data_IF_359997956930
#
_entry.id   IF_359997956930
#
_cell.length_a   1.000
_cell.length_b   1.000
_cell.length_c   1.000
_cell.angle_alpha   90.00
_cell.angle_beta   90.00
_cell.angle_gamma   90.00
#
_symmetry.space_group_name_H-M   'P 1'
#
loop_
_entity.id
_entity.type
_entity.pdbx_description
1 polymer ?
#
# COMPACT_ATOMS: atom_id res chain seq x y z
N UNK A 1 25.34 -23.31 2.75
CA UNK A 1 23.89 -22.86 1.96
C UNK A 1 23.45 -21.52 2.77
N UNK A 2 22.80 -20.65 1.84
CA UNK A 2 22.71 -19.24 2.85
C UNK A 2 21.22 -20.05 2.62
N UNK A 3 20.37 -18.92 3.82
CA UNK A 3 19.52 -18.68 4.51
C UNK A 3 18.06 -18.01 3.22
N UNK A 4 17.42 -19.04 2.43
CA UNK A 4 16.32 -18.39 1.87
C UNK A 4 15.20 -17.74 2.49
N UNK A 5 15.18 -17.45 3.58
CA UNK A 5 14.34 -16.72 4.20
C UNK A 5 14.72 -14.92 4.27
N UNK A 6 16.26 -14.55 3.84
CA UNK A 6 16.31 -13.00 3.86
C UNK A 6 16.08 -12.43 2.58
N UNK A 7 15.99 -12.84 1.62
CA UNK A 7 15.55 -12.38 0.61
C UNK A 7 14.40 -11.46 -0.05
N UNK A 8 13.16 -11.69 0.56
CA UNK A 8 12.14 -11.30 -0.13
C UNK A 8 11.41 -10.16 0.65
N UNK A 9 12.23 -9.53 1.76
CA UNK A 9 11.69 -8.55 2.13
C UNK A 9 13.22 -7.96 2.77
N UNK A 10 12.82 -6.72 2.67
CA UNK A 10 14.34 -6.35 3.77
C UNK A 10 13.83 -4.85 4.18
N UNK A 11 13.96 -4.16 5.39
CA UNK A 11 13.44 -2.95 5.64
C UNK A 11 14.98 -2.05 6.08
N UNK A 12 14.67 -1.01 5.70
CA UNK A 12 16.65 -0.46 6.97
C UNK A 12 16.17 -0.53 8.24
N UNK A 13 17.83 -0.64 8.69
CA UNK A 13 17.75 -0.83 10.14
C UNK A 13 17.66 0.27 10.80
N UNK A 14 17.38 1.59 10.40
CA UNK A 14 16.94 2.91 10.65
C UNK A 14 15.91 2.81 11.52
N UNK A 15 15.74 3.64 12.46
CA UNK A 15 14.75 3.68 13.17
C UNK A 15 14.09 5.02 12.88
N UNK A 16 12.28 4.97 13.21
CA UNK A 16 11.34 5.65 12.52
C UNK A 16 12.09 6.91 12.80
N UNK A 17 12.54 7.54 14.05
CA UNK A 17 12.39 8.74 14.66
C UNK A 17 13.45 9.18 13.46
N UNK A 18 14.35 8.47 13.34
CA UNK A 18 15.99 8.93 12.31
C UNK A 18 15.50 8.85 11.21
N UNK A 19 14.43 7.85 10.53
CA UNK A 19 14.19 8.71 9.18
C UNK A 19 13.25 9.76 8.88
N UNK A 20 12.38 10.31 10.48
CA UNK A 20 11.74 11.68 10.51
C UNK A 20 12.65 12.35 10.00
N UNK A 21 13.66 12.73 11.04
CA UNK A 21 14.71 13.32 11.08
C UNK A 21 15.55 13.87 9.66
N UNK A 22 15.59 12.12 8.57
CA UNK A 22 16.20 12.57 7.75
C UNK A 22 15.17 13.30 7.00
N UNK A 23 13.88 13.62 7.13
CA UNK A 23 13.29 14.17 6.05
C UNK A 23 13.22 15.70 6.12
N UNK A 24 13.92 16.37 7.14
CA UNK A 24 14.07 17.75 7.16
C UNK A 24 15.08 18.22 5.62
N UNK A 25 16.05 17.34 5.28
CA UNK A 25 17.21 17.70 3.71
C UNK A 25 16.02 17.51 2.41
N UNK A 26 14.60 16.66 2.39
CA UNK A 26 14.08 15.59 1.56
C UNK A 26 12.34 16.98 1.49
N UNK A 27 12.05 16.45 0.26
CA UNK A 27 10.63 17.36 0.04
C UNK A 27 9.42 16.77 0.57
N UNK A 28 8.87 16.88 1.37
CA UNK A 28 7.24 16.43 2.14
C UNK A 28 6.33 17.65 2.03
N UNK A 29 5.55 17.27 2.40
CA UNK A 29 3.99 18.57 1.99
C UNK A 29 3.77 18.01 3.63
N UNK A 30 3.44 17.13 4.40
CA UNK A 30 3.41 17.43 5.65
C UNK A 30 3.36 15.90 6.41
N UNK A 31 3.61 15.68 7.53
CA UNK A 31 4.41 14.27 8.64
C UNK A 31 2.58 14.15 8.76
N UNK A 32 2.10 13.31 8.86
CA UNK A 32 1.04 12.94 9.63
C UNK A 32 1.17 11.79 10.67
N UNK A 33 0.95 12.05 12.29
CA UNK A 33 1.17 11.08 13.10
C UNK A 33 -0.10 10.85 13.72
N UNK A 34 -0.12 9.40 13.83
CA UNK A 34 -1.44 8.80 14.44
C UNK A 34 -1.16 8.26 15.80
N UNK A 35 -1.85 8.56 16.28
CA UNK A 35 -1.79 8.13 18.27
C UNK A 35 -2.85 7.51 18.42
N UNK A 36 -3.13 5.79 18.74
CA UNK A 36 -4.28 4.95 19.25
C UNK A 36 -3.82 4.73 20.42
N UNK A 37 -5.09 3.60 21.01
CA UNK A 37 -4.60 3.16 22.86
C UNK A 37 -3.77 1.90 22.39
N UNK A 38 -2.85 1.87 23.25
CA UNK A 38 -2.03 0.84 23.35
C UNK A 38 -3.22 -1.03 23.22
N UNK A 39 -3.99 -1.01 23.72
CA UNK A 39 -4.87 -1.75 23.53
C UNK A 39 -5.34 -1.79 21.63
N UNK A 40 -5.45 -2.03 21.04
CA UNK A 40 -5.72 -2.10 19.87
C UNK A 40 -7.20 -2.35 19.61
N UNK A 41 -7.56 -2.95 20.78
CA UNK A 41 -9.32 -3.78 20.85
C UNK A 41 -9.98 -2.06 21.10
N UNK A 42 -8.81 -1.10 21.50
CA UNK A 42 -10.00 0.14 22.11
C UNK A 42 -9.44 1.34 21.69
N UNK A 43 -10.55 1.93 21.44
CA UNK A 43 -10.81 3.42 20.33
C UNK A 43 -10.16 4.39 21.47
N UNK A 44 -9.25 5.74 21.33
CA UNK A 44 -9.28 6.79 21.91
C UNK A 44 -10.81 7.38 22.50
N UNK A 45 -10.37 7.49 23.52
CA UNK A 45 -11.75 8.43 23.98
C UNK A 45 -11.61 9.78 23.86
N UNK A 46 -12.86 10.28 22.80
CA UNK A 46 -13.53 11.88 22.49
C UNK A 46 -12.88 12.43 23.80
N UNK A 47 -11.66 13.54 24.06
CA UNK A 47 -11.40 14.04 25.13
C UNK A 47 -11.72 15.61 24.63
N UNK A 48 -12.19 16.62 25.62
CA UNK A 48 -12.41 17.86 25.46
C UNK A 48 -10.91 18.60 24.64
N UNK A 49 -11.22 19.34 23.55
CA UNK A 49 -10.28 19.53 22.78
C UNK A 49 -9.20 20.82 23.55
N UNK A 50 -9.66 21.74 24.57
CA UNK A 50 -8.75 21.98 25.46
C UNK A 50 -7.92 21.21 26.27
N UNK A 51 -8.45 20.15 27.02
CA UNK A 51 -7.11 19.12 27.22
C UNK A 51 -6.14 19.00 26.66
N UNK A 52 -6.82 18.34 25.62
CA UNK A 52 -5.69 18.05 24.32
C UNK A 52 -4.75 19.07 24.21
N UNK A 53 -5.07 20.26 23.92
CA UNK A 53 -4.46 21.39 23.76
C UNK A 53 -3.51 21.46 24.90
N UNK A 54 -3.81 21.60 26.04
CA UNK A 54 -2.83 22.16 27.25
C UNK A 54 -2.06 20.64 27.44
N UNK A 55 -2.15 19.27 27.37
CA UNK A 55 -0.95 17.83 27.44
C UNK A 55 -0.50 18.68 26.39
N UNK A 56 -1.01 18.56 25.16
CA UNK A 56 0.42 18.95 24.09
C UNK A 56 1.07 20.25 24.52
N UNK A 57 0.40 21.53 24.89
CA UNK A 57 1.57 22.56 25.39
C UNK A 57 2.97 22.29 26.35
N UNK A 58 2.37 21.36 27.09
CA UNK A 58 3.00 21.32 28.01
C UNK A 58 4.20 20.10 27.81
N UNK A 59 3.76 19.09 27.19
CA UNK A 59 4.41 17.64 26.62
C UNK A 59 5.86 17.83 25.45
N UNK A 60 5.51 18.94 24.78
CA UNK A 60 5.80 19.27 23.06
C UNK A 60 6.50 20.67 23.32
N UNK A 61 7.57 20.86 23.16
CA UNK A 61 8.23 22.35 22.87
C UNK A 61 7.86 22.92 22.00
N UNK A 62 7.87 22.27 20.68
CA UNK A 62 7.54 22.79 19.65
C UNK A 62 5.69 22.66 19.02
N UNK A 63 5.28 22.65 20.08
CA UNK A 63 3.30 22.67 19.77
C UNK A 63 3.04 23.29 19.02
N UNK A 64 3.62 24.36 18.63
CA UNK A 64 3.31 25.89 17.86
C UNK A 64 2.83 25.09 16.77
N UNK A 65 4.27 24.30 16.00
CA UNK A 65 4.39 23.69 14.61
C UNK A 65 3.15 22.86 14.48
N UNK A 66 2.55 22.25 15.15
CA UNK A 66 1.43 21.54 14.66
C UNK A 66 0.14 22.60 13.89
N UNK A 67 -0.15 21.84 12.92
CA UNK A 67 -0.74 22.15 11.74
C UNK A 67 -2.51 21.75 12.29
N UNK A 68 -2.85 20.63 12.36
CA UNK A 68 -4.30 20.06 12.81
C UNK A 68 -3.84 18.93 13.61
N UNK A 69 -4.80 18.74 14.35
CA UNK A 69 -5.26 17.69 15.10
C UNK A 69 -6.71 17.28 15.16
N UNK A 70 -6.89 15.90 14.16
CA UNK A 70 -8.15 15.56 14.20
C UNK A 70 -9.09 14.10 14.89
N UNK A 71 -9.43 13.44 15.16
CA UNK A 71 -10.04 11.87 15.60
C UNK A 71 -10.39 11.59 14.45
N UNK A 72 -10.12 10.74 13.90
CA UNK A 72 -10.15 9.56 12.80
C UNK A 72 -11.08 8.61 13.29
N UNK A 73 -12.02 8.38 12.20
CA UNK A 73 -13.43 7.32 12.43
C UNK A 73 -12.89 5.67 13.11
N UNK A 74 -11.53 5.49 12.98
CA UNK A 74 -11.45 4.91 13.20
C UNK A 74 -10.76 4.52 14.89
N UNK A 75 -11.43 5.69 15.67
CA UNK A 75 -10.85 6.21 16.62
C UNK A 75 -9.30 6.46 16.74
N UNK A 76 -8.68 6.68 16.34
CA UNK A 76 -7.16 7.24 16.75
C UNK A 76 -7.12 9.01 16.44
N UNK A 77 -6.25 9.43 17.09
CA UNK A 77 -5.94 10.81 17.15
C UNK A 77 -4.87 11.06 16.09
N UNK A 78 -5.10 12.22 14.85
CA UNK A 78 -4.16 12.27 13.96
C UNK A 78 -3.54 13.70 14.06
N UNK A 79 -2.30 14.13 14.00
CA UNK A 79 -1.61 15.05 14.23
C UNK A 79 -0.92 15.68 12.65
N UNK A 80 -1.10 16.54 12.50
CA UNK A 80 0.16 17.21 11.28
C UNK A 80 0.47 18.18 11.42
N UNK A 81 2.04 18.08 11.52
CA UNK A 81 2.87 19.12 11.40
C UNK A 81 3.97 18.83 10.25
N UNK A 82 4.40 19.88 9.44
CA UNK A 82 5.83 20.15 8.61
C UNK A 82 7.10 20.41 9.42
N UNK A 83 7.30 19.97 10.83
CA UNK A 83 8.45 19.99 11.60
C UNK A 83 8.81 18.50 12.02
N UNK A 84 9.59 17.97 11.46
CA UNK A 84 10.32 16.89 11.69
C UNK A 84 10.68 16.23 13.62
N UNK A 85 10.81 17.94 14.00
CA UNK A 85 11.49 17.67 15.30
C UNK A 85 10.17 17.48 16.29
N UNK A 86 9.07 18.32 15.98
CA UNK A 86 7.66 18.33 16.75
C UNK A 86 7.27 16.54 16.24
N UNK A 87 7.19 15.87 14.67
CA UNK A 87 6.74 14.74 15.02
C UNK A 87 7.65 13.53 15.26
N UNK A 88 9.16 13.82 15.79
CA UNK A 88 9.66 12.90 16.46
C UNK A 88 9.14 13.05 18.01
N UNK A 89 8.89 14.33 18.49
CA UNK A 89 8.44 14.48 19.83
C UNK A 89 6.97 13.73 20.32
N UNK A 90 6.43 13.87 19.04
CA UNK A 90 4.73 13.18 18.97
C UNK A 90 5.18 11.68 18.85
N UNK A 91 5.79 11.35 18.08
CA UNK A 91 6.47 9.82 17.81
C UNK A 91 6.89 9.06 19.42
N UNK A 92 7.53 9.92 20.10
CA UNK A 92 7.68 9.24 21.48
C UNK A 92 7.00 9.30 23.08
N UNK A 93 5.62 9.73 22.66
CA UNK A 93 4.96 9.75 23.29
C UNK A 93 4.73 8.34 23.42
N UNK A 94 4.15 7.65 24.59
CA UNK A 94 3.90 6.20 25.43
C UNK A 94 2.65 6.79 26.37
N UNK A 95 2.38 7.84 26.66
CA UNK A 95 1.26 8.18 27.76
C UNK A 95 0.66 9.77 26.49
N UNK A 96 -0.66 9.24 26.88
CA UNK A 96 -1.72 10.81 26.46
C UNK A 96 -2.56 10.52 27.14
N UNK A 97 -2.36 11.97 27.80
CA UNK A 97 -3.02 11.86 29.56
C UNK A 97 -2.63 11.00 30.48
N UNK A 98 -3.73 9.71 30.77
CA UNK A 98 -3.71 8.78 31.90
C UNK A 98 -3.28 7.49 30.87
N UNK A 99 -4.06 7.88 29.74
CA UNK A 99 -3.82 6.23 28.67
C UNK A 99 -2.57 6.08 27.95
N UNK A 100 -2.32 4.72 28.25
CA UNK A 100 -1.12 4.34 27.39
C UNK A 100 -1.40 4.23 25.63
N UNK A 101 -0.86 4.60 25.19
CA UNK A 101 -0.63 5.10 23.63
C UNK A 101 0.69 4.45 22.71
N UNK A 102 -0.32 3.98 21.93
CA UNK A 102 1.05 3.35 20.31
C UNK A 102 0.68 4.33 19.29
N UNK A 103 2.08 4.89 19.33
CA UNK A 103 2.46 5.92 18.25
C UNK A 103 2.43 4.99 16.63
N UNK A 104 2.49 6.14 15.68
CA UNK A 104 2.83 5.78 14.31
C UNK A 104 2.48 6.92 13.28
N UNK A 105 3.02 6.73 12.03
CA UNK A 105 3.22 7.43 11.29
C UNK A 105 2.79 7.12 9.90
N UNK A 106 1.89 8.21 9.16
CA UNK A 106 0.83 7.57 7.67
C UNK A 106 2.38 7.82 7.22
N UNK A 107 2.94 6.41 6.37
CA UNK A 107 3.67 6.37 5.30
C UNK A 107 3.64 6.95 3.90
N UNK A 108 2.35 6.83 3.76
CA UNK A 108 2.13 7.54 2.30
C UNK A 108 2.11 9.06 1.90
N UNK A 109 2.90 9.66 3.01
CA UNK A 109 2.92 11.02 2.73
C UNK A 109 4.56 11.60 2.86
N UNK A 110 5.27 10.64 3.34
CA UNK A 110 6.67 10.77 3.48
C UNK A 110 7.71 9.92 2.93
N UNK A 111 6.40 9.02 1.99
CA UNK A 111 7.49 7.73 1.55
C UNK A 111 7.34 7.65 -0.43
N UNK A 112 7.87 7.27 -1.24
CA UNK A 112 7.69 6.68 -2.53
C UNK A 112 7.77 5.36 -3.02
N UNK A 113 6.88 4.87 -3.43
CA UNK A 113 7.04 3.21 -3.71
C UNK A 113 7.02 3.04 -5.22
N UNK A 114 8.08 2.41 -5.97
CA UNK A 114 7.83 2.10 -7.04
C UNK A 114 8.60 0.67 -7.72
N UNK A 115 8.57 0.54 -8.43
CA UNK A 115 8.47 -0.58 -9.15
C UNK A 115 9.97 -1.08 -10.04
N UNK A 116 11.11 -1.54 -10.06
CA UNK A 116 11.94 -1.93 -10.66
C UNK A 116 11.67 -3.34 -11.18
N UNK A 117 11.86 -3.17 -12.28
CA UNK A 117 12.51 -4.90 -13.24
C UNK A 117 13.45 -5.26 -13.11
N UNK A 118 13.31 -6.61 -13.85
CA UNK A 118 15.09 -7.40 -14.45
C UNK A 118 15.96 -7.79 -13.06
N UNK A 119 15.76 -7.53 -12.00
CA UNK A 119 16.28 -8.07 -11.01
C UNK A 119 16.59 -9.38 -11.06
N UNK A 120 17.91 -10.06 -10.46
CA UNK A 120 17.96 -11.10 -10.53
C UNK A 120 17.28 -11.84 -9.56
N UNK A 121 16.79 -13.10 -9.45
CA UNK A 121 16.26 -13.99 -7.79
C UNK A 121 17.50 -13.97 -7.10
N UNK A 122 18.41 -14.08 -7.32
CA UNK A 122 19.64 -14.22 -6.92
C UNK A 122 20.20 -13.05 -6.05
N UNK A 123 20.14 -11.90 -6.40
CA UNK A 123 20.86 -10.93 -6.21
C UNK A 123 19.74 -10.73 -4.32
N UNK A 124 20.49 -10.69 -3.66
CA UNK A 124 20.25 -9.80 -2.16
C UNK A 124 20.12 -8.67 -1.96
N UNK A 125 19.04 -8.42 -1.58
CA UNK A 125 18.26 -7.06 -1.45
C UNK A 125 19.13 -6.10 -0.60
N UNK A 126 19.73 -6.54 0.52
CA UNK A 126 20.93 -5.56 1.33
C UNK A 126 21.75 -5.42 0.30
N UNK A 127 22.61 -5.85 -0.55
CA UNK A 127 23.69 -5.33 -1.32
C UNK A 127 22.93 -4.40 -2.80
N UNK A 128 21.65 -4.58 -3.22
CA UNK A 128 20.90 -3.74 -3.64
C UNK A 128 20.37 -2.75 -3.41
N UNK A 129 20.34 -2.55 -2.13
CA UNK A 129 19.77 -1.32 -1.04
C UNK A 129 21.12 -0.58 -0.98
N UNK A 130 22.04 -1.11 -1.08
CA UNK A 130 22.94 -0.12 -0.96
C UNK A 130 23.82 0.15 -2.56
N UNK A 131 23.87 -0.10 -3.50
CA UNK A 131 24.19 -0.11 -4.67
C UNK A 131 22.95 1.21 -5.27
N UNK A 132 21.46 0.73 -4.71
CA UNK A 132 20.66 1.98 -4.82
C UNK A 132 20.82 3.13 -4.49
N UNK A 133 21.26 3.28 -3.17
CA UNK A 133 21.59 4.32 -2.33
C UNK A 133 22.86 5.05 -2.93
N UNK A 134 23.62 4.43 -3.25
CA UNK A 134 25.22 4.88 -3.19
C UNK A 134 25.15 5.79 -4.87
N UNK A 135 24.36 5.24 -5.64
CA UNK A 135 24.07 5.61 -7.44
C UNK A 135 23.39 6.88 -7.10
N UNK A 136 22.25 6.91 -6.46
CA UNK A 136 21.04 7.95 -6.66
C UNK A 136 20.84 9.15 -5.93
N UNK A 137 21.58 8.69 -4.52
CA UNK A 137 21.44 9.78 -3.22
C UNK A 137 19.85 9.89 -2.80
N UNK A 138 19.27 8.61 -2.46
CA UNK A 138 18.13 8.11 -2.24
C UNK A 138 18.40 7.67 -0.65
N UNK A 139 17.31 7.40 0.01
CA UNK A 139 17.07 6.58 1.31
C UNK A 139 16.06 5.10 0.67
N UNK A 140 16.43 3.86 1.04
CA UNK A 140 15.71 3.15 0.86
C UNK A 140 15.14 2.72 2.16
N UNK A 141 14.03 2.62 2.50
CA UNK A 141 13.60 2.47 3.66
C UNK A 141 12.83 0.78 3.73
N UNK A 142 12.09 0.32 2.38
CA UNK A 142 11.84 -1.09 2.22
C UNK A 142 11.57 -1.23 1.06
N UNK A 143 12.09 -2.88 0.47
CA UNK A 143 12.47 -3.57 -0.25
C UNK A 143 11.40 -4.81 -0.58
N UNK A 144 10.82 -5.11 -1.26
CA UNK A 144 9.81 -5.52 -1.10
C UNK A 144 9.86 -6.59 -2.59
N UNK A 145 10.40 -8.36 -2.68
CA UNK A 145 9.70 -8.72 -3.73
C UNK A 145 8.68 -9.70 -3.62
N UNK A 146 7.77 -10.25 -4.59
CA UNK A 146 6.59 -10.49 -5.12
C UNK A 146 6.96 -12.35 -4.96
N UNK A 147 5.83 -12.96 -4.46
CA UNK A 147 6.19 -14.63 -4.48
C UNK A 147 4.86 -14.99 -4.91
N UNK A 148 4.93 -15.61 -6.26
CA UNK A 148 3.28 -15.83 -6.73
C UNK A 148 2.85 -17.14 -6.01
N UNK A 149 1.01 -16.63 -5.46
CA UNK A 149 0.76 -17.59 -4.69
C UNK A 149 0.62 -19.31 -4.56
N UNK A 150 0.46 -19.59 -6.20
CA UNK A 150 0.57 -21.16 -6.64
C UNK A 150 2.04 -21.89 -6.30
N UNK A 151 3.19 -21.00 -6.46
CA UNK A 151 4.31 -21.74 -6.55
C UNK A 151 5.23 -21.74 -5.60
N UNK A 152 5.36 -20.17 -4.78
CA UNK A 152 6.00 -20.10 -3.89
C UNK A 152 7.72 -19.37 -4.50
N UNK A 153 7.34 -19.24 -5.72
CA UNK A 153 8.18 -18.84 -6.50
C UNK A 153 8.49 -17.24 -6.48
N UNK A 154 9.46 -16.66 -6.24
CA UNK A 154 9.86 -15.58 -5.81
C UNK A 154 10.58 -14.47 -7.26
N UNK A 155 9.61 -13.42 -7.88
CA UNK A 155 9.49 -12.91 -9.31
C UNK A 155 10.52 -12.22 -9.32
N UNK A 156 11.22 -11.51 -10.48
CA UNK A 156 11.73 -10.81 -10.57
C UNK A 156 11.67 -9.05 -10.09
N UNK A 157 10.34 -8.74 -10.93
CA UNK A 157 10.43 -7.54 -9.56
C UNK A 157 10.24 -7.15 -8.09
N UNK A 158 10.92 -6.33 -7.69
CA UNK A 158 11.41 -5.52 -6.49
C UNK A 158 10.50 -4.32 -6.28
N UNK A 159 9.68 -4.38 -5.35
CA UNK A 159 8.71 -3.13 -4.78
C UNK A 159 10.12 -1.91 -4.28
N UNK A 160 10.25 -0.97 -4.26
CA UNK A 160 10.88 -0.05 -3.47
C UNK A 160 10.33 0.91 -2.74
N UNK A 161 10.62 0.97 -1.58
CA UNK A 161 10.35 2.48 -1.27
C UNK A 161 11.23 3.10 -0.58
N UNK A 162 11.33 4.32 -0.95
CA UNK A 162 12.15 5.49 -0.75
C UNK A 162 11.32 6.00 0.81
N UNK A 163 12.50 7.08 1.37
CA UNK A 163 12.35 8.40 1.67
C UNK A 163 12.04 9.43 0.92
N UNK A 164 10.69 10.18 1.32
CA UNK A 164 10.67 11.54 0.00
C UNK A 164 8.93 10.97 -0.40
N UNK A 165 8.40 11.86 -1.06
CA UNK A 165 7.18 12.07 -2.02
C UNK A 165 7.61 11.91 -3.23
N UNK A 166 8.68 11.89 -4.10
CA UNK A 166 8.86 12.41 -5.16
C UNK A 166 9.34 10.49 -5.89
N UNK A 167 8.59 10.19 -6.71
CA UNK A 167 9.06 9.16 -7.10
C UNK A 167 9.98 9.46 -8.23
N UNK A 168 11.43 9.53 -8.70
CA UNK A 168 12.07 9.19 -9.56
C UNK A 168 12.01 8.68 -10.96
N UNK A 169 12.12 9.47 -12.42
CA UNK A 169 11.88 9.23 -13.55
C UNK A 169 12.60 7.86 -13.99
N UNK A 170 14.09 7.71 -13.18
CA UNK A 170 14.86 6.89 -13.67
C UNK A 170 15.80 6.38 -12.56
N UNK A 171 16.09 5.24 -12.54
CA UNK A 171 17.09 5.08 -11.54
C UNK A 171 18.51 4.15 -11.93
N UNK A 172 19.67 4.81 -11.76
CA UNK A 172 21.07 3.86 -11.60
C UNK A 172 21.12 3.26 -11.09
N UNK A 173 21.27 2.24 -11.74
CA UNK A 173 21.79 0.63 -10.74
C UNK A 173 22.81 -0.55 -12.16
N UNK A 174 23.44 -0.41 -11.36
CA UNK A 174 24.84 -1.37 -11.93
C UNK A 174 25.41 -0.36 -13.10
N UNK A 175 25.80 -0.51 -13.85
CA UNK A 175 26.31 0.81 -15.13
C UNK A 175 24.84 1.23 -15.72
N UNK A 176 23.56 1.09 -16.05
CA UNK A 176 22.62 1.15 -16.72
C UNK A 176 21.63 1.88 -15.83
N UNK A 177 20.91 2.73 -16.30
CA UNK A 177 19.79 3.76 -16.21
C UNK A 177 18.09 3.46 -16.19
N UNK A 178 17.95 2.62 -15.99
CA UNK A 178 16.38 1.95 -15.63
C UNK A 178 15.56 2.92 -15.48
N UNK A 179 14.47 3.25 -16.67
CA UNK A 179 13.33 3.85 -16.17
C UNK A 179 12.36 2.80 -15.04
N UNK A 180 11.95 3.30 -13.75
CA UNK A 180 10.60 2.75 -13.17
C UNK A 180 9.46 3.04 -13.64
N UNK A 181 8.83 2.07 -13.04
CA UNK A 181 7.45 1.61 -12.87
C UNK A 181 6.54 2.59 -11.50
N UNK A 182 5.91 3.14 -11.76
CA UNK A 182 5.01 3.56 -10.67
C UNK A 182 4.04 2.21 -10.21
N UNK A 183 4.09 2.43 -8.51
CA UNK A 183 3.07 1.28 -8.19
C UNK A 183 2.28 2.25 -7.51
N UNK A 184 1.26 1.46 -7.97
CA UNK A 184 0.02 2.29 -7.09
C UNK A 184 -0.73 0.95 -6.86
N UNK A 185 -1.45 1.06 -5.50
CA UNK A 185 -1.85 -0.07 -4.81
C UNK A 185 -3.20 -0.55 -5.91
N UNK A 186 -3.54 -1.72 -6.31
CA UNK A 186 -4.81 -1.95 -6.80
C UNK A 186 -5.66 -2.20 -6.10
N UNK A 187 -6.57 -0.86 -6.39
CA UNK A 187 -8.07 -0.83 -5.36
C UNK A 187 -8.95 -1.87 -5.30
N UNK A 188 -9.32 -2.12 -4.22
CA UNK A 188 -10.07 -3.23 -3.68
C UNK A 188 -11.54 -3.11 -4.83
N UNK A 189 -11.63 -4.20 -4.96
CA UNK A 189 -13.04 -4.18 -6.30
C UNK A 189 -13.63 -5.35 -5.15
N UNK A 190 -14.98 -5.15 -5.22
CA UNK A 190 -15.63 -6.05 -4.57
C UNK A 190 -16.14 -7.96 -5.53
N UNK A 191 -15.71 -8.48 -5.20
CA UNK A 191 -15.80 -9.75 -6.06
C UNK A 191 -17.48 -10.56 -6.35
N UNK A 192 -18.59 -9.97 -5.87
CA UNK A 192 -19.56 -9.97 -5.99
C UNK A 192 -20.13 -8.98 -6.54
N UNK A 193 -19.80 -7.93 -6.44
CA UNK A 193 -21.07 -6.63 -7.23
C UNK A 193 -20.10 -5.73 -8.12
N UNK A 194 -18.36 -6.10 -8.05
CA UNK A 194 -17.86 -5.61 -8.76
C UNK A 194 -17.36 -3.69 -8.27
N UNK A 195 -17.98 -3.52 -7.50
CA UNK A 195 -17.62 -2.06 -6.93
C UNK A 195 -16.93 -2.24 -6.13
N UNK A 196 -15.93 -1.15 -6.88
CA UNK A 196 -14.50 -0.40 -5.87
C UNK A 196 -15.34 -0.21 -4.54
N UNK A 197 -14.72 -0.15 -3.01
CA UNK A 197 -15.02 0.32 -1.42
C UNK A 197 -15.42 -0.27 -0.80
N UNK A 198 -15.67 -1.22 -0.94
CA UNK A 198 -15.93 -2.59 0.14
C UNK A 198 -15.66 -4.03 -0.24
N UNK A 199 -15.41 -4.99 0.62
CA UNK A 199 -14.94 -6.40 0.51
C UNK A 199 -16.30 -7.23 0.16
N UNK A 200 -16.04 -8.51 -0.72
CA UNK A 200 -17.07 -9.40 -0.80
C UNK A 200 -17.93 -10.02 0.53
N UNK A 201 -17.44 -9.48 1.25
CA UNK A 201 -17.37 -10.30 2.82
C UNK A 201 -18.59 -9.21 3.56
N UNK A 202 -18.40 -8.04 3.29
CA UNK A 202 -19.69 -6.49 3.82
C UNK A 202 -20.48 -6.59 2.85
N UNK A 203 -20.27 -6.98 1.56
CA UNK A 203 -21.22 -6.64 0.59
C UNK A 203 -22.49 -7.72 0.53
N UNK A 204 -23.48 -6.61 0.38
CA UNK A 204 -25.24 -6.43 0.47
C UNK A 204 -25.47 -6.63 -0.56
N UNK A 205 -24.93 -6.78 -1.87
CA UNK A 205 -25.62 -6.99 -3.10
C UNK A 205 -25.75 -8.39 -3.86
N UNK A 206 -25.85 -9.24 -4.12
CA UNK A 206 -25.83 -10.06 -4.66
C UNK A 206 -24.78 -10.33 -6.09
N UNK A 207 -24.33 -11.28 -5.98
CA UNK A 207 -23.44 -11.71 -7.05
C UNK A 207 -23.41 -11.52 -8.22
N UNK A 208 -22.99 -10.55 -9.36
CA UNK A 208 -23.27 -10.35 -10.42
C UNK A 208 -22.53 -11.23 -11.40
N UNK A 209 -22.75 -11.42 -12.35
CA UNK A 209 -21.69 -12.28 -13.62
C UNK A 209 -20.79 -11.25 -14.00
N UNK A 210 -20.03 -11.52 -13.90
CA UNK A 210 -18.26 -10.78 -14.71
C UNK A 210 -18.76 -10.35 -15.90
N UNK A 211 -18.75 -11.15 -16.72
CA UNK A 211 -19.26 -10.32 -18.28
C UNK A 211 -19.98 -9.60 -18.53
N UNK A 212 -21.00 -9.55 -17.75
CA UNK A 212 -23.14 -8.99 -18.73
C UNK A 212 -23.01 -8.06 -17.05
N UNK A 213 -22.64 -8.03 -16.15
CA UNK A 213 -23.38 -7.71 -14.89
C UNK A 213 -24.76 -8.06 -14.60
N UNK A 214 -25.31 -9.23 -14.80
CA UNK A 214 -26.50 -9.96 -14.73
C UNK A 214 -26.80 -10.21 -13.44
N UNK A 215 -27.54 -10.94 -12.91
CA UNK A 215 -27.57 -11.53 -11.85
C UNK A 215 -28.04 -12.98 -12.14
N UNK A 216 -27.55 -13.64 -12.87
CA UNK A 216 -27.45 -15.33 -12.87
C UNK A 216 -25.79 -16.04 -13.13
N UNK A 217 -26.00 -17.11 -12.76
CA UNK A 217 -24.96 -18.27 -12.66
C UNK A 217 -24.59 -18.75 -13.75
N UNK A 218 -22.98 -19.00 -14.12
CA UNK A 218 -22.46 -19.63 -15.59
C UNK A 218 -23.21 -20.39 -16.00
N UNK A 219 -23.89 -21.37 -15.57
CA UNK A 219 -24.94 -22.30 -16.22
C UNK A 219 -26.16 -21.97 -16.66
N UNK A 220 -26.27 -20.59 -16.75
CA UNK A 220 -27.76 -19.83 -17.55
C UNK A 220 -27.43 -19.35 -18.70
N UNK A 221 -26.04 -19.12 -19.07
CA UNK A 221 -25.73 -18.74 -20.15
C UNK A 221 -26.17 -19.75 -21.64
N UNK A 222 -27.36 -19.26 -21.86
CA UNK A 222 -27.25 -19.33 -23.64
C UNK A 222 -26.93 -18.61 -24.25
N UNK A 223 -25.78 -18.65 -24.31
CA UNK A 223 -25.34 -17.32 -25.56
C UNK A 223 -25.91 -17.13 -26.91
N UNK A 224 -26.98 -16.11 -27.29
CA UNK A 224 -27.35 -16.73 -28.08
C UNK A 224 -26.51 -15.06 -28.96
N UNK A 225 -25.49 -15.91 -29.39
CA UNK A 225 -24.93 -14.75 -30.74
C UNK A 225 -25.74 -14.46 -31.94
N UNK A 226 -26.50 -13.56 -32.25
CA UNK A 226 -27.36 -13.00 -33.22
C UNK A 226 -25.95 -12.61 -34.10
N UNK A 227 -25.93 -13.08 -35.14
CA UNK A 227 -24.48 -12.85 -36.18
C UNK A 227 -25.73 -12.02 -37.23
N UNK A 228 -25.55 -10.61 -37.21
CA UNK A 228 -25.87 -10.41 -38.37
C UNK A 228 -25.89 -10.85 -39.60
N UNK A 229 -26.94 -11.51 -40.18
CA UNK A 229 -26.76 -11.69 -41.67
C UNK A 229 -27.41 -13.07 -42.03
N UNK A 230 -27.23 -13.91 -41.38
CA UNK A 230 -27.65 -15.53 -41.59
C UNK A 230 -29.24 -15.49 -40.67
N UNK A 231 -30.38 -15.89 -42.19
CA UNK A 231 -31.50 -16.89 -41.90
C UNK A 231 -31.21 -18.19 -41.32
N UNK A 232 -31.15 -17.96 -39.90
CA UNK A 232 -31.04 -19.68 -38.85
C UNK A 232 -30.97 -19.17 -37.77
N UNK A 233 -31.57 -20.53 -37.17
CA UNK A 233 -31.65 -20.24 -35.32
C UNK A 233 -30.50 -21.65 -35.49
N UNK A 234 -29.26 -21.03 -34.66
CA UNK A 234 -28.17 -21.90 -34.37
C UNK A 234 -28.46 -22.07 -32.85
N UNK A 235 -28.19 -23.14 -32.31
CA UNK A 235 -27.88 -23.91 -31.11
C UNK A 235 -26.52 -24.24 -30.44
N UNK A 236 -26.05 -23.40 -29.76
CA UNK A 236 -24.50 -23.63 -29.46
C UNK A 236 -24.89 -24.80 -28.38
N UNK A 237 -24.00 -25.79 -28.61
CA UNK A 237 -23.85 -26.96 -27.25
C UNK A 237 -22.51 -26.85 -26.64
N UNK A 238 -22.42 -26.52 -25.45
CA UNK A 238 -22.10 -26.75 -24.36
C UNK A 238 -19.78 -26.23 -25.20
N UNK A 239 -19.12 -25.60 -24.12
CA UNK A 239 -17.81 -25.41 -24.29
C UNK A 239 -17.75 -25.79 -22.76
N UNK A 240 -17.34 -27.27 -22.77
CA UNK A 240 -16.21 -27.91 -21.90
C UNK A 240 -15.11 -28.05 -22.81
N UNK A 241 -13.68 -26.93 -22.20
CA UNK A 241 -12.40 -27.46 -22.54
C UNK A 241 -11.97 -26.55 -23.62
N UNK A 242 -10.63 -26.28 -23.05
CA UNK A 242 -9.64 -25.04 -24.42
C UNK A 242 -9.55 -25.98 -26.00
N UNK A 243 -10.54 -25.88 -26.65
CA UNK A 243 -10.07 -26.16 -27.91
C UNK A 243 -11.30 -25.75 -28.92
N UNK A 244 -12.18 -24.72 -29.86
CA UNK A 244 -12.64 -24.66 -30.79
C UNK A 244 -12.63 -26.06 -31.58
N UNK A 245 -13.35 -26.72 -31.85
CA UNK A 245 -13.49 -27.63 -33.08
C UNK A 245 -15.29 -27.26 -34.09
N UNK A 246 -14.90 -26.88 -35.10
CA UNK A 246 -16.44 -25.96 -36.20
C UNK A 246 -16.47 -27.76 -36.92
N UNK A 247 -18.15 -28.11 -36.25
CA UNK A 247 -18.39 -29.16 -36.86
C UNK A 247 -19.91 -28.03 -37.27
N UNK A 248 -20.00 -28.38 -38.85
CA UNK A 248 -20.94 -27.75 -39.68
C UNK A 248 -21.92 -29.02 -39.94
N UNK A 249 -23.40 -28.28 -39.84
CA UNK A 249 -24.54 -29.37 -40.18
C UNK A 249 -24.79 -29.01 -41.56
#
# INVERSE_FOLDING_TARGET
MADTSNNVYMRCGKSVNELVMRLGALRYEEINITISNADKSKKMPQTNPFLVQNFINKSINRHQQIDNVRYTRQGKIQFTTKDPICAVQLLSLTKFMEIDVSTDLIWENISARFLVADIPTTTPLEELSKEIQDKNDCLVVEMRRFVKPNSGKVTSPVLITILGTTVPETIKLWFIRQRIQSFVDRPRQCNKCYVYTHGARTCDKNNIYFCCGGDHMIRDLTVVVKVEGCVGKFKIVRFEGFSPTVVVS
#
